data_IF_566505599902
#
_entry.id   IF_566505599902
#
_cell.length_a   1.000
_cell.length_b   1.000
_cell.length_c   1.000
_cell.angle_alpha   90.00
_cell.angle_beta   90.00
_cell.angle_gamma   90.00
#
_symmetry.space_group_name_H-M   'P 1'
#
loop_
_entity.id
_entity.type
_entity.pdbx_description
1 polymer ?
#
# COMPACT_ATOMS: atom_id res chain seq x y z
N UNK A 1 -15.29 3.91 -5.09
CA UNK A 1 -14.71 3.24 -3.72
C UNK A 1 -15.87 1.63 -3.85
N UNK A 2 -14.61 0.89 -3.52
CA UNK A 2 -14.71 -0.60 -3.49
C UNK A 2 -15.76 -0.56 -2.21
N UNK A 3 -16.64 -1.52 -2.69
CA UNK A 3 -17.77 -2.62 -1.32
C UNK A 3 -17.18 -3.95 -1.42
N UNK A 4 -16.31 -3.89 -0.10
CA UNK A 4 -16.11 -5.01 0.44
C UNK A 4 -18.08 -5.48 1.69
N UNK A 5 -17.77 -6.90 1.83
CA UNK A 5 -18.16 -7.63 2.32
C UNK A 5 -18.03 -7.21 3.83
N UNK A 6 -19.48 -6.69 4.76
CA UNK A 6 -18.98 -6.55 5.90
C UNK A 6 -18.30 -7.70 6.93
N UNK A 7 -18.35 -9.28 6.36
CA UNK A 7 -17.50 -10.57 7.18
C UNK A 7 -16.36 -9.97 6.94
N UNK A 8 -15.74 -9.47 5.18
CA UNK A 8 -14.32 -9.99 4.84
C UNK A 8 -13.66 -8.53 5.51
N UNK A 9 -15.10 -6.98 5.70
CA UNK A 9 -14.42 -5.79 5.87
C UNK A 9 -13.60 -5.92 7.61
N UNK A 10 -14.22 -7.18 8.60
CA UNK A 10 -13.57 -7.07 9.94
C UNK A 10 -12.70 -8.02 10.21
N UNK A 11 -11.98 -8.34 9.26
CA UNK A 11 -11.04 -9.48 9.37
C UNK A 11 -9.92 -8.63 9.63
N UNK A 12 -9.02 -8.65 10.14
CA UNK A 12 -7.82 -8.03 10.79
C UNK A 12 -6.52 -9.02 10.01
N UNK A 13 -5.15 -8.60 9.73
CA UNK A 13 -3.98 -8.92 9.05
C UNK A 13 -4.07 -10.32 9.13
N UNK A 14 -4.47 -11.27 10.69
CA UNK A 14 -3.74 -12.37 11.40
C UNK A 14 -4.64 -13.65 11.11
N UNK A 15 -6.04 -13.00 10.46
CA UNK A 15 -7.01 -13.99 10.25
C UNK A 15 -6.95 -14.37 8.28
N UNK A 16 -6.17 -13.85 7.82
CA UNK A 16 -5.28 -14.05 6.69
C UNK A 16 -4.51 -15.74 6.27
N UNK A 17 -4.30 -16.17 7.65
CA UNK A 17 -3.25 -17.32 7.61
C UNK A 17 -1.81 -16.87 7.51
N UNK A 18 -0.32 -17.99 7.55
CA UNK A 18 0.54 -17.68 8.24
C UNK A 18 1.50 -17.34 6.41
N UNK A 19 1.00 -17.52 5.10
CA UNK A 19 1.36 -17.06 4.16
C UNK A 19 0.92 -15.87 3.58
N UNK A 20 2.06 -15.18 2.94
CA UNK A 20 1.64 -13.79 2.31
C UNK A 20 0.92 -13.96 1.33
N UNK A 21 -0.49 -13.39 1.20
CA UNK A 21 -1.21 -13.13 0.41
C UNK A 21 -1.95 -11.87 0.10
N UNK A 22 -1.97 -12.14 -1.47
CA UNK A 22 -3.03 -11.02 -2.01
C UNK A 22 -4.68 -10.92 -1.62
N UNK A 23 -4.59 -10.44 -0.60
CA UNK A 23 -6.40 -9.78 -0.35
C UNK A 23 -7.48 -9.25 -0.76
N UNK A 24 -6.82 -8.39 -1.65
CA UNK A 24 -7.92 -7.51 -2.99
C UNK A 24 -7.04 -6.67 -3.91
N UNK A 25 -7.54 -6.77 -5.24
CA UNK A 25 -6.75 -5.95 -6.54
C UNK A 25 -7.88 -5.68 -7.42
N UNK A 26 -8.21 -3.90 -7.41
CA UNK A 26 -8.70 -3.64 -8.30
C UNK A 26 -8.33 -2.47 -9.46
N UNK A 27 -8.60 -2.01 -10.24
CA UNK A 27 -8.18 -0.72 -10.83
C UNK A 27 -9.48 0.59 -10.92
N UNK A 28 -9.13 1.32 -10.51
CA UNK A 28 -9.92 2.53 -10.61
C UNK A 28 -9.15 4.00 -11.06
N UNK A 29 -9.46 4.35 -11.90
CA UNK A 29 -9.50 5.43 -13.00
C UNK A 29 -7.87 5.44 -13.25
N UNK A 30 -7.53 4.16 -14.16
CA UNK A 30 -6.15 4.18 -13.86
C UNK A 30 -4.86 3.58 -13.17
N UNK A 31 -5.43 3.78 -12.33
CA UNK A 31 -4.28 3.55 -10.96
C UNK A 31 -4.81 1.88 -10.20
N UNK A 32 -3.51 1.33 -10.31
CA UNK A 32 -3.91 -0.45 -9.76
C UNK A 32 -3.56 -0.01 -8.07
N UNK A 33 -4.96 -0.64 -7.58
CA UNK A 33 -4.71 -0.98 -5.65
C UNK A 33 -4.87 -2.21 -5.80
N UNK A 34 -4.21 -2.23 -4.58
CA UNK A 34 -3.53 -3.72 -4.08
C UNK A 34 -2.88 -3.62 -2.53
N UNK A 35 -3.90 -4.69 -1.84
CA UNK A 35 -3.99 -4.80 -0.77
C UNK A 35 -3.31 -6.56 -0.53
N UNK A 36 -1.93 -6.34 0.34
CA UNK A 36 -1.33 -7.93 0.87
C UNK A 36 -1.64 -7.68 2.03
N UNK A 37 -1.59 -9.10 2.36
CA UNK A 37 -1.42 -9.69 3.49
C UNK A 37 -0.35 -10.09 3.78
N UNK A 38 0.49 -9.76 4.91
CA UNK A 38 2.43 -10.48 5.09
C UNK A 38 2.21 -11.44 6.12
N UNK A 39 1.50 -12.68 5.70
CA UNK A 39 1.56 -13.96 6.78
C UNK A 39 1.31 -13.88 7.64
N UNK A 40 0.02 -13.07 7.84
CA UNK A 40 -0.72 -12.62 8.70
C UNK A 40 -0.28 -11.33 9.75
N UNK A 41 0.58 -10.72 9.86
CA UNK A 41 1.58 -9.91 10.72
C UNK A 41 0.58 -8.50 10.32
N UNK A 42 0.76 -8.20 9.11
CA UNK A 42 0.09 -6.80 8.67
C UNK A 42 -0.21 -6.58 7.68
N UNK A 43 -0.99 -5.56 6.95
CA UNK A 43 -1.55 -5.42 6.03
C UNK A 43 -0.26 -4.45 5.39
N UNK A 44 0.02 -4.71 3.57
CA UNK A 44 0.53 -3.53 3.06
C UNK A 44 -0.65 -3.01 1.85
N UNK A 45 -0.54 -1.67 1.39
CA UNK A 45 -0.74 -1.32 0.24
C UNK A 45 0.09 -0.72 -0.54
N UNK A 46 -0.79 -0.25 -1.38
CA UNK A 46 -0.17 -0.27 -3.23
C UNK A 46 -0.75 0.58 -3.84
N UNK A 47 -0.56 2.00 -4.82
CA UNK A 47 -0.40 2.10 -5.72
C UNK A 47 0.18 2.16 -7.08
N UNK A 48 -0.73 1.41 -7.95
CA UNK A 48 0.53 1.24 -9.37
C UNK A 48 -0.47 1.71 -10.22
N UNK A 49 0.52 3.02 -11.26
CA UNK A 49 0.54 3.41 -12.53
C UNK A 49 1.11 2.83 -13.82
N UNK A 50 0.83 2.99 -15.12
CA UNK A 50 1.42 2.57 -15.94
C UNK A 50 2.98 2.70 -16.02
N UNK A 51 3.89 1.94 -15.98
CA UNK A 51 5.70 2.57 -15.95
C UNK A 51 5.94 3.53 -16.33
N UNK A 52 4.85 3.38 -18.25
CA UNK A 52 5.95 4.48 -18.86
C UNK A 52 4.48 5.97 -18.52
N UNK A 53 4.02 5.75 -17.57
CA UNK A 53 3.08 7.64 -16.89
C UNK A 53 4.24 8.43 -16.85
N UNK A 54 4.34 9.79 -16.67
CA UNK A 54 5.29 10.29 -16.27
C UNK A 54 5.46 10.60 -15.05
N UNK A 55 4.60 9.80 -13.77
CA UNK A 55 4.71 10.11 -12.40
C UNK A 55 5.64 8.60 -12.37
N UNK A 56 6.03 7.78 -12.92
CA UNK A 56 6.79 6.61 -12.94
C UNK A 56 8.36 6.91 -12.77
N UNK A 57 8.73 5.99 -12.14
CA UNK A 57 10.25 6.33 -11.72
C UNK A 57 10.98 6.80 -10.26
N UNK A 58 9.69 7.92 -10.25
CA UNK A 58 10.38 8.58 -9.25
C UNK A 58 10.94 7.61 -7.74
N UNK A 59 11.96 7.66 -6.77
CA UNK A 59 11.85 6.87 -5.39
C UNK A 59 10.71 7.63 -4.37
N UNK A 60 10.46 6.83 -3.58
CA UNK A 60 9.14 6.78 -3.05
C UNK A 60 9.26 8.21 -2.25
N UNK A 61 10.89 8.76 -1.99
CA UNK A 61 10.62 10.10 -0.73
C UNK A 61 10.34 11.43 -1.53
N UNK A 62 10.49 11.35 -2.61
CA UNK A 62 10.52 12.18 -3.77
C UNK A 62 9.01 12.57 -4.44
N UNK A 63 8.20 11.55 -4.08
CA UNK A 63 6.35 11.84 -4.54
C UNK A 63 5.75 11.86 -3.05
N UNK A 64 4.91 13.36 -2.74
CA UNK A 64 4.05 13.75 -1.70
C UNK A 64 3.46 13.53 -1.73
N UNK A 65 2.89 11.88 -1.27
CA UNK A 65 1.51 11.38 -0.72
C UNK A 65 1.75 11.19 0.31
N UNK A 66 0.42 11.71 0.53
CA UNK A 66 -0.08 11.31 2.15
C UNK A 66 -0.62 9.99 2.82
N UNK A 67 0.07 8.93 3.28
CA UNK A 67 -0.34 7.87 3.50
C UNK A 67 -0.14 7.47 5.18
N UNK A 68 -0.78 6.39 5.74
CA UNK A 68 -0.39 5.99 6.88
C UNK A 68 1.52 5.98 7.01
N UNK A 69 1.82 6.31 7.90
CA UNK A 69 3.36 6.10 8.37
C UNK A 69 3.96 6.81 7.15
N UNK A 70 3.68 6.99 6.10
CA UNK A 70 4.54 7.64 4.68
C UNK A 70 4.77 6.54 3.79
N UNK A 71 5.25 6.71 2.83
CA UNK A 71 5.68 6.17 1.40
C UNK A 71 6.44 5.57 1.67
N UNK A 72 6.80 3.72 1.99
CA UNK A 72 8.04 2.98 2.42
C UNK A 72 8.64 1.84 1.14
N UNK A 73 7.90 2.30 0.22
CA UNK A 73 7.98 1.71 -1.00
C UNK A 73 7.81 2.20 -2.34
N UNK A 74 8.76 2.16 -3.40
CA UNK A 74 8.70 2.19 -4.79
C UNK A 74 9.83 1.51 -5.64
N UNK A 75 8.84 0.41 -6.23
CA UNK A 75 9.49 0.34 -7.52
C UNK A 75 8.82 -0.26 -8.78
N UNK A 76 9.63 -0.99 -9.54
CA UNK A 76 8.60 -1.66 -11.49
C UNK A 76 8.49 -3.23 -10.56
N UNK A 77 7.20 -3.26 -10.95
CA UNK A 77 6.56 -4.70 -10.83
C UNK A 77 7.57 -5.81 -11.68
N UNK A 78 7.77 -7.00 -11.05
CA UNK A 78 8.33 -7.77 -11.13
C UNK A 78 7.60 -8.87 -11.73
N UNK A 79 6.00 -8.89 -11.97
CA UNK A 79 5.16 -10.00 -12.60
C UNK A 79 5.04 -10.83 -11.52
N UNK A 80 5.32 -11.14 -9.98
CA UNK A 80 5.01 -11.98 -9.05
C UNK A 80 4.43 -10.86 -8.07
N UNK A 81 4.64 -10.45 -7.24
CA UNK A 81 2.93 -9.98 -6.09
C UNK A 81 2.62 -8.54 -6.99
N UNK A 82 4.35 -7.95 -7.86
CA UNK A 82 3.47 -6.70 -8.49
C UNK A 82 3.89 -7.04 -9.88
N UNK A 83 2.83 -6.68 -10.91
CA UNK A 83 2.33 -6.69 -12.18
C UNK A 83 3.28 -6.17 -12.91
N UNK A 84 3.93 -6.51 -13.97
CA UNK A 84 5.03 -6.33 -14.84
C UNK A 84 4.80 -4.38 -15.55
N UNK A 85 3.78 -4.45 -15.81
CA UNK A 85 3.56 -3.24 -16.77
C UNK A 85 3.05 -1.82 -16.21
N UNK A 86 3.48 -2.01 -14.49
CA UNK A 86 3.24 -0.65 -13.98
C UNK A 86 4.34 -0.26 -12.65
N UNK A 87 4.50 0.94 -12.21
CA UNK A 87 5.72 1.29 -11.15
C UNK A 87 4.54 1.61 -10.04
N UNK A 88 5.17 1.02 -8.90
CA UNK A 88 4.39 0.78 -7.92
C UNK A 88 5.04 1.60 -6.58
N UNK A 89 3.92 2.21 -6.28
CA UNK A 89 3.89 3.04 -4.92
C UNK A 89 3.43 2.02 -4.00
N UNK A 90 3.97 1.91 -1.94
CA UNK A 90 3.07 1.79 -1.18
C UNK A 90 3.91 2.33 0.11
N UNK A 91 3.27 1.36 1.34
CA UNK A 91 3.69 1.73 2.82
C UNK A 91 2.91 0.40 2.99
N UNK A 92 2.44 0.37 4.90
CA UNK A 92 2.54 -0.53 5.26
C UNK A 92 2.06 -0.29 6.65
N UNK A 93 0.95 -1.09 7.23
CA UNK A 93 0.41 -1.01 8.54
C UNK A 93 1.53 -1.70 9.35
N UNK A 94 2.21 -1.37 10.00
CA UNK A 94 3.37 -1.88 10.25
C UNK A 94 4.24 -0.76 10.97
N UNK A 95 3.99 0.31 11.44
CA UNK A 95 4.59 1.33 12.18
C UNK A 95 4.28 1.43 13.52
N UNK A 96 5.12 2.66 13.75
CA UNK A 96 5.24 2.42 15.29
C UNK A 96 3.56 3.13 15.64
N UNK A 97 3.19 2.03 17.09
CA UNK A 97 1.87 2.35 17.46
C UNK A 97 0.90 1.78 16.57
N UNK A 98 0.97 0.49 15.54
CA UNK A 98 0.49 -0.19 15.00
C UNK A 98 0.53 -2.09 15.88
N UNK A 99 -0.82 -2.74 15.91
CA UNK A 99 -0.61 -3.96 16.14
C UNK A 99 0.53 -4.59 14.81
N UNK A 100 1.35 -5.94 15.42
CA UNK A 100 1.45 -6.21 14.04
C UNK A 100 1.89 -8.34 15.24
N UNK A 101 1.18 -9.05 14.56
CA UNK A 101 1.49 -10.33 15.03
C UNK A 101 2.96 -11.02 14.64
N UNK A 102 3.52 -11.20 15.70
CA UNK A 102 4.26 -12.20 15.62
C UNK A 102 4.47 -13.49 14.68
N UNK A 103 5.09 -12.90 13.13
CA UNK A 103 4.66 -14.01 11.89
C UNK A 103 5.81 -14.71 11.49
N UNK A 104 6.81 -14.69 11.65
CA UNK A 104 7.84 -15.32 11.23
C UNK A 104 9.48 -15.51 11.64
N UNK A 105 10.13 -16.07 12.72
CA UNK A 105 11.15 -15.65 13.44
C UNK A 105 11.11 -15.27 14.47
N UNK A 106 11.32 -15.93 15.56
CA UNK A 106 11.55 -15.90 17.69
C UNK A 106 12.61 -14.59 17.59
N UNK A 107 13.08 -13.74 16.94
CA UNK A 107 14.39 -13.06 17.48
C UNK A 107 13.68 -11.74 17.72
N UNK A 108 13.10 -11.15 17.60
CA UNK A 108 12.00 -9.72 18.47
C UNK A 108 12.05 -9.50 19.66
N UNK A 109 11.36 -10.74 20.00
CA UNK A 109 11.22 -10.58 21.57
C UNK A 109 11.98 -10.64 22.76
N UNK A 110 13.24 -10.63 22.21
CA UNK A 110 14.24 -10.70 23.03
C UNK A 110 15.26 -9.01 23.56
N UNK A 111 14.90 -8.30 22.51
CA UNK A 111 15.43 -6.80 22.88
C UNK A 111 14.81 -5.61 23.18
N UNK A 112 13.73 -5.69 23.37
CA UNK A 112 12.92 -4.96 23.99
C UNK A 112 12.26 -3.50 23.55
N UNK A 113 13.41 -3.34 22.10
CA UNK A 113 13.17 -1.88 21.27
C UNK A 113 12.25 -1.87 20.72
N UNK A 114 11.35 -2.82 20.38
CA UNK A 114 10.21 -2.83 19.57
C UNK A 114 8.72 -2.93 20.72
N UNK A 115 8.06 -1.87 21.12
CA UNK A 115 6.78 -2.68 21.16
C UNK A 115 6.12 -3.19 20.57
N UNK A 116 6.16 -4.78 20.78
CA UNK A 116 5.17 -5.63 19.33
C UNK A 116 3.55 -5.36 19.36
N UNK A 117 3.48 -4.73 20.32
CA UNK A 117 1.74 -4.73 20.64
C UNK A 117 1.65 -3.36 20.45
N UNK A 118 1.52 -2.46 19.68
CA UNK A 118 0.63 -1.19 19.21
C UNK A 118 -0.63 -1.62 19.24
N UNK A 119 -1.77 -0.64 19.49
CA UNK A 119 -2.69 -0.29 20.22
C UNK A 119 -3.72 -1.10 18.80
N UNK A 120 -3.11 0.32 17.70
CA UNK A 120 -4.24 -0.05 16.41
C UNK A 120 -3.85 -1.49 15.63
N UNK A 121 -4.90 -2.38 15.89
CA UNK A 121 -5.57 -3.63 14.91
C UNK A 121 -6.27 -2.87 13.96
N UNK A 122 -5.28 -2.96 12.76
CA UNK A 122 -6.20 -2.78 11.51
C UNK A 122 -6.87 -3.88 11.49
N UNK A 123 -8.37 -3.00 10.35
CA UNK A 123 -9.46 -4.10 10.06
C UNK A 123 -9.02 -3.55 8.18
N UNK A 124 -9.60 -5.35 7.52
CA UNK A 124 -9.64 -4.87 6.49
C UNK A 124 -10.32 -3.69 5.83
N UNK A 125 -11.35 -3.26 6.32
CA UNK A 125 -11.90 -2.01 6.10
C UNK A 125 -11.61 -1.07 6.26
N UNK A 126 -11.17 -0.78 7.35
CA UNK A 126 -10.21 0.43 7.80
C UNK A 126 -9.11 0.79 6.83
N UNK A 127 -8.16 -0.33 6.41
CA UNK A 127 -7.13 0.03 5.53
C UNK A 127 -7.71 0.55 4.00
N UNK A 128 -8.89 -0.39 3.48
CA UNK A 128 -9.07 0.41 3.13
C UNK A 128 -9.53 1.89 2.90
N UNK A 129 -10.26 2.26 3.80
CA UNK A 129 -10.83 4.05 4.21
C UNK A 129 -9.79 4.61 4.45
N UNK A 130 -8.81 4.28 5.21
CA UNK A 130 -7.71 5.10 5.17
C UNK A 130 -6.32 5.35 3.66
N UNK A 131 -6.42 4.34 3.09
CA UNK A 131 -6.35 4.27 1.56
C UNK A 131 -7.18 5.02 0.29
N UNK A 132 -8.01 5.50 0.97
CA UNK A 132 -9.19 5.90 0.10
C UNK A 132 -8.69 7.53 0.08
N UNK A 133 -8.38 7.91 1.00
CA UNK A 133 -7.59 9.47 1.56
C UNK A 133 -6.46 9.79 0.57
N UNK A 134 -5.64 8.60 0.67
CA UNK A 134 -4.50 8.67 0.19
C UNK A 134 -4.56 8.44 -1.45
N UNK A 135 -5.64 7.43 -2.08
CA UNK A 135 -5.67 8.13 -3.40
C UNK A 135 -6.64 8.57 -3.79
N UNK A 136 -7.47 9.71 -3.29
CA UNK A 136 -7.59 11.39 -3.48
C UNK A 136 -6.67 12.04 -3.80
N UNK A 137 -5.64 11.86 -3.10
CA UNK A 137 -4.08 12.70 -3.51
C UNK A 137 -3.33 12.30 -4.28
N UNK A 138 -3.49 10.69 -4.42
CA UNK A 138 -2.82 10.24 -5.71
C UNK A 138 -3.09 10.48 -7.16
N UNK A 139 -4.60 10.74 -7.28
CA UNK A 139 -5.34 10.87 -8.33
C UNK A 139 -5.05 12.19 -8.92
N UNK A 140 -5.12 12.92 -8.08
CA UNK A 140 -4.83 14.50 -8.40
C UNK A 140 -3.22 14.55 -9.07
N UNK A 141 -2.25 14.26 -8.16
CA UNK A 141 -0.92 13.90 -8.73
C UNK A 141 -0.68 13.45 -9.79
N UNK A 142 -1.35 12.44 -10.03
CA UNK A 142 -1.60 11.52 -11.09
C UNK A 142 -1.65 12.68 -12.70
N UNK A 143 -2.98 13.05 -12.58
CA UNK A 143 -3.30 14.05 -13.10
C UNK A 143 -2.70 15.22 -13.21
N UNK A 144 -1.95 16.03 -12.51
CA UNK A 144 -1.11 16.89 -12.48
C UNK A 144 0.32 16.20 -13.56
N UNK A 145 0.99 15.09 -12.78
CA UNK A 145 1.85 15.15 -14.00
C UNK A 145 1.81 14.61 -15.29
N UNK A 146 0.44 14.52 -15.55
CA UNK A 146 0.26 14.19 -17.34
C UNK A 146 0.24 15.38 -17.78
N UNK A 147 -0.62 16.92 -17.10
CA UNK A 147 -0.52 18.14 -17.74
C UNK A 147 0.53 18.65 -17.40
N UNK A 148 1.92 18.53 -16.80
CA UNK A 148 3.05 18.99 -16.95
C UNK A 148 3.84 18.11 -18.04
N UNK A 149 3.55 16.98 -18.13
CA UNK A 149 3.84 16.83 -19.48
C UNK A 149 3.34 16.87 -20.48
N UNK A 150 2.25 16.90 -20.58
CA UNK A 150 1.84 17.79 -22.27
C UNK A 150 2.08 19.05 -22.83
N UNK A 151 2.30 19.81 -21.36
CA UNK A 151 2.86 21.09 -21.50
C UNK A 151 4.56 21.29 -22.24
N UNK A 152 4.91 19.87 -21.84
CA UNK A 152 6.53 20.24 -22.10
C UNK A 152 6.58 19.66 -23.64
N UNK A 153 5.66 19.25 -23.83
CA UNK A 153 5.46 18.35 -25.43
C UNK A 153 5.50 19.54 -26.56
N UNK A 154 4.63 20.51 -26.02
CA UNK A 154 4.43 21.79 -26.99
C UNK A 154 5.23 22.89 -26.81
N UNK A 155 6.06 22.86 -26.21
CA UNK A 155 7.51 23.75 -26.13
C UNK A 155 8.48 23.24 -27.00
#
# INVERSE_FOLDING_TARGET
>A
MLKVSDELGKKHARDFGKKSCKVLEWNEDGIQRLILNVSGSHFTQYFGIPKYHPLAGFYYDEVPLRCHGGLTFSSEGDGGKYPKDFYWYGWDYAHAGDFITAGANDLITTSGLFSLNGDKDWTLKEVIEDGDETFYDFKLLKELAEKIAEKNEEV
#
